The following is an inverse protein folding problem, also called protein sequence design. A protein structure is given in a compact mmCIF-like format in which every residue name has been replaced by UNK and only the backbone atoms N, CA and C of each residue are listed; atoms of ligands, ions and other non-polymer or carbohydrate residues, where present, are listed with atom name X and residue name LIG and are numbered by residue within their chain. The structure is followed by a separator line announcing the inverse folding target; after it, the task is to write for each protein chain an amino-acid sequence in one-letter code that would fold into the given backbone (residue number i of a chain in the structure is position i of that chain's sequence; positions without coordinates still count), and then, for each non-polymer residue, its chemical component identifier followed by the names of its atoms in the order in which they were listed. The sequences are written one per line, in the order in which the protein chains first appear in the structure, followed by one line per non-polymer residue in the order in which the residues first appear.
data_IF_084573413021
#
_entry.id   IF_084573413021
#
_cell.length_a   1.000
_cell.length_b   1.000
_cell.length_c   1.000
_cell.angle_alpha   90.00
_cell.angle_beta   90.00
_cell.angle_gamma   90.00
#
_symmetry.space_group_name_H-M   'P 1'
#
loop_
_entity.id
_entity.type
_entity.pdbx_description
1 polymer ?
#
# COMPACT_ATOMS: atom_id res chain seq x y z
N UNK A 1 -16.29 7.33 6.49
CA UNK A 1 -14.85 7.27 6.45
C UNK A 1 -14.32 8.28 8.04
N UNK A 2 -15.09 8.97 8.61
CA UNK A 2 -14.66 9.30 9.71
C UNK A 2 -14.54 7.98 10.98
N UNK A 3 -15.83 7.42 11.06
CA UNK A 3 -15.93 5.99 11.45
C UNK A 3 -14.79 4.99 11.65
N UNK A 4 -14.18 4.84 10.12
CA UNK A 4 -13.46 4.17 10.17
C UNK A 4 -11.30 4.30 10.32
N UNK A 5 -11.11 5.36 10.09
CA UNK A 5 -10.04 6.34 10.48
C UNK A 5 -10.13 6.39 12.14
N UNK A 6 -10.69 6.49 13.09
CA UNK A 6 -11.04 6.16 14.37
C UNK A 6 -11.15 4.85 14.71
N UNK A 7 -11.41 3.81 14.10
CA UNK A 7 -11.21 2.66 14.49
C UNK A 7 -9.32 2.00 14.28
N UNK A 8 -9.05 2.63 13.14
CA UNK A 8 -7.56 1.76 12.93
C UNK A 8 -6.73 2.94 13.97
N UNK A 9 -7.12 3.52 14.68
CA UNK A 9 -6.25 4.77 15.70
C UNK A 9 -6.21 3.90 16.79
N UNK A 10 -7.36 3.42 17.21
CA UNK A 10 -7.59 2.63 18.70
C UNK A 10 -7.54 1.26 18.51
N UNK A 11 -7.32 0.80 16.93
CA UNK A 11 -6.66 -1.11 17.25
C UNK A 11 -5.14 -0.94 17.06
N UNK A 12 -5.10 -1.40 17.77
CA UNK A 12 -3.77 -1.99 18.09
C UNK A 12 -3.35 -3.32 16.97
N UNK A 13 -2.29 -3.27 16.13
CA UNK A 13 -2.23 -4.32 15.20
C UNK A 13 -2.96 -6.05 16.09
N UNK A 14 -2.32 -5.86 16.97
CA UNK A 14 -2.52 -7.43 18.18
C UNK A 14 -4.25 -7.14 17.68
N UNK A 15 -4.99 -6.35 17.55
CA UNK A 15 -6.77 -6.56 17.77
C UNK A 15 -7.39 -6.36 16.18
N UNK A 16 -6.44 -6.24 15.05
CA UNK A 16 -6.86 -7.02 14.16
C UNK A 16 -7.25 -8.00 13.64
N UNK A 17 -7.98 -8.79 13.39
CA UNK A 17 -8.49 -10.09 12.76
C UNK A 17 -7.23 -10.43 11.77
N UNK A 18 -6.33 -10.89 11.94
CA UNK A 18 -5.56 -11.31 10.61
C UNK A 18 -6.01 -12.96 9.54
N UNK A 19 -5.46 -12.65 8.50
CA UNK A 19 -6.08 -14.28 7.75
C UNK A 19 -4.35 -14.04 6.59
N UNK A 20 -4.63 -15.21 5.43
CA UNK A 20 -3.53 -15.26 4.98
C UNK A 20 -3.32 -15.11 3.51
N UNK A 21 -2.78 -14.45 3.17
CA UNK A 21 -2.95 -14.22 1.42
C UNK A 21 -2.52 -15.45 0.78
N UNK A 22 -2.41 -14.99 -0.62
CA UNK A 22 -1.82 -16.69 -1.44
C UNK A 22 -0.70 -16.80 -1.47
N UNK A 23 0.19 -16.02 -0.97
CA UNK A 23 1.47 -16.29 -0.78
C UNK A 23 2.01 -16.48 1.18
N UNK A 24 1.25 -16.61 1.71
CA UNK A 24 1.11 -17.20 3.15
C UNK A 24 1.62 -15.88 4.13
N UNK A 25 1.20 -14.49 3.67
CA UNK A 25 1.57 -13.43 4.12
C UNK A 25 0.56 -13.07 5.70
N UNK A 26 0.75 -13.00 6.62
CA UNK A 26 -0.45 -12.52 8.03
C UNK A 26 -1.00 -11.37 7.32
N UNK A 27 -2.07 -11.31 6.99
CA UNK A 27 -2.59 -9.46 6.39
C UNK A 27 -3.75 -9.57 6.75
N UNK A 28 -4.01 -8.34 7.75
CA UNK A 28 -5.54 -7.61 8.28
C UNK A 28 -6.41 -8.14 6.76
N UNK A 29 -7.10 -8.85 7.54
CA UNK A 29 -8.43 -9.60 7.02
C UNK A 29 -9.17 -8.46 6.19
N UNK A 30 -9.29 -7.34 6.89
CA UNK A 30 -10.21 -5.99 5.93
C UNK A 30 -9.18 -5.43 4.28
N UNK A 31 -8.17 -5.59 4.81
CA UNK A 31 -7.26 -5.65 3.34
C UNK A 31 -7.50 -6.41 2.37
N UNK A 32 -7.31 -7.75 2.78
CA UNK A 32 -7.61 -8.57 2.18
C UNK A 32 -9.32 -9.09 1.01
N UNK A 33 -10.26 -8.55 1.88
CA UNK A 33 -11.60 -7.93 1.95
C UNK A 33 -11.27 -6.57 0.77
N UNK A 34 -10.82 -5.48 0.83
CA UNK A 34 -10.70 -4.60 -0.12
C UNK A 34 -10.13 -4.93 -1.30
N UNK A 35 -8.91 -5.98 -1.38
CA UNK A 35 -8.38 -6.29 -2.33
C UNK A 35 -9.16 -6.87 -2.86
N UNK A 36 -9.56 -7.88 -2.49
CA UNK A 36 -10.51 -8.66 -3.41
C UNK A 36 -12.04 -7.94 -4.27
N UNK A 37 -12.53 -7.31 -4.16
CA UNK A 37 -13.19 -6.20 -4.17
C UNK A 37 -12.74 -5.73 -5.10
N UNK A 38 -11.47 -4.84 -5.05
CA UNK A 38 -11.08 -4.18 -6.18
C UNK A 38 -10.69 -4.73 -6.81
N UNK A 39 -10.17 -6.34 -7.35
CA UNK A 39 -9.59 -7.40 -8.27
C UNK A 39 -11.29 -7.40 -9.04
N UNK A 40 -12.07 -8.28 -8.14
CA UNK A 40 -13.38 -8.11 -8.54
C UNK A 40 -14.06 -7.44 -9.77
N UNK A 41 -14.20 -5.93 -9.81
CA UNK A 41 -14.73 -4.61 -9.72
C UNK A 41 -13.74 -3.80 -10.58
N UNK A 42 -12.65 -4.57 -11.25
CA UNK A 42 -11.87 -4.43 -12.48
C UNK A 42 -11.02 -3.04 -12.25
N UNK A 43 -10.12 -3.11 -10.71
CA UNK A 43 -9.83 -2.00 -10.24
C UNK A 43 -8.15 -1.82 -10.71
N UNK A 44 -7.81 -3.49 -11.33
CA UNK A 44 -6.31 -3.18 -11.78
C UNK A 44 -6.64 -2.56 -12.96
N UNK A 45 -6.72 -2.89 -13.90
CA UNK A 45 -7.30 -1.93 -15.38
C UNK A 45 -7.81 -0.98 -15.37
N UNK A 46 -8.52 0.16 -14.77
CA UNK A 46 -9.49 1.01 -14.17
C UNK A 46 -8.53 2.61 -14.48
N UNK A 47 -8.25 2.83 -15.71
CA UNK A 47 -7.64 4.40 -16.10
C UNK A 47 -8.96 5.73 -15.22
N UNK A 48 -8.13 6.35 -14.48
CA UNK A 48 -8.79 7.46 -13.84
C UNK A 48 -10.33 7.82 -14.70
N UNK A 49 -11.20 8.52 -13.41
CA UNK A 49 -12.71 8.86 -13.60
C UNK A 49 -13.16 8.23 -14.62
N UNK A 50 -13.71 6.96 -13.59
CA UNK A 50 -15.05 6.21 -14.52
C UNK A 50 -16.19 6.97 -14.02
N UNK A 51 -16.79 6.78 -15.37
CA UNK A 51 -18.54 7.34 -15.40
C UNK A 51 -19.62 6.00 -14.89
N UNK A 52 -20.41 6.70 -13.81
CA UNK A 52 -21.09 5.35 -12.82
C UNK A 52 -20.19 4.16 -12.37
N UNK A 53 -19.52 4.18 -11.14
CA UNK A 53 -18.75 3.26 -10.74
C UNK A 53 -18.22 3.19 -9.59
N UNK A 54 -19.15 3.65 -8.53
CA UNK A 54 -18.24 4.51 -7.25
C UNK A 54 -17.43 3.73 -6.50
N UNK A 55 -17.32 2.06 -6.24
CA UNK A 55 -16.49 1.20 -5.34
C UNK A 55 -15.32 1.06 -5.71
N UNK A 56 -14.22 1.25 -7.11
CA UNK A 56 -13.00 0.88 -7.13
C UNK A 56 -12.14 1.75 -6.53
N UNK A 57 -12.01 3.11 -7.21
CA UNK A 57 -11.43 4.28 -6.63
C UNK A 57 -11.92 4.37 -4.85
N UNK A 58 -12.83 3.72 -4.42
CA UNK A 58 -13.19 3.71 -2.84
C UNK A 58 -12.19 2.98 -2.52
N UNK A 59 -12.05 2.45 -2.76
CA UNK A 59 -11.67 0.83 -2.16
C UNK A 59 -9.99 1.30 -2.45
N UNK A 60 -9.49 1.90 -3.25
CA UNK A 60 -7.85 2.29 -3.63
C UNK A 60 -7.66 3.08 -2.52
N UNK A 61 -8.79 4.28 -2.40
CA UNK A 61 -8.65 5.02 -1.10
C UNK A 61 -8.39 4.73 0.11
N UNK A 62 -9.31 3.75 0.37
CA UNK A 62 -9.35 3.03 1.91
C UNK A 62 -8.37 2.20 1.84
N UNK A 63 -7.56 1.38 0.81
CA UNK A 63 -6.27 1.12 1.39
C UNK A 63 -5.23 1.58 1.46
N UNK A 64 -5.27 3.42 1.17
CA UNK A 64 -4.42 4.00 1.22
C UNK A 64 -4.32 4.79 2.56
N UNK A 65 -5.87 5.02 3.04
CA UNK A 65 -6.00 5.41 4.14
C UNK A 65 -5.64 4.62 5.13
N UNK A 66 -6.13 3.39 4.59
CA UNK A 66 -5.30 2.30 6.23
C UNK A 66 -4.09 2.20 6.24
N UNK A 67 -3.39 2.41 5.47
CA UNK A 67 -1.97 3.14 5.58
C UNK A 67 -1.03 3.79 6.12
N UNK A 68 -2.43 4.85 5.67
CA UNK A 68 -1.73 6.51 6.53
C UNK A 68 -1.61 6.60 7.61
N UNK A 69 -3.33 5.65 8.06
CA UNK A 69 -3.86 6.32 9.63
C UNK A 69 -3.27 5.40 10.45
N UNK A 70 -2.37 4.64 10.22
CA UNK A 70 -0.87 3.78 11.20
C UNK A 70 -0.45 4.59 12.25
N UNK A 71 -0.47 4.09 13.12
CA UNK A 71 0.53 4.91 14.40
C UNK A 71 1.82 5.36 13.56
N UNK A 72 2.28 4.24 12.92
CA UNK A 72 3.82 4.08 12.55
C UNK A 72 3.90 3.99 11.72
N UNK A 73 4.30 4.47 10.35
CA UNK A 73 4.53 3.65 8.77
C UNK A 73 5.00 2.72 8.43
N UNK A 74 4.79 1.76 7.96
CA UNK A 74 5.52 0.84 7.32
C UNK A 74 6.80 1.08 6.77
N UNK A 75 7.24 1.86 6.31
CA UNK A 75 8.58 2.86 5.99
C UNK A 75 9.34 3.70 6.71
N UNK A 76 8.72 3.32 8.01
CA UNK A 76 9.58 4.52 8.82
C UNK A 76 10.62 4.28 9.52
N UNK A 77 11.10 2.72 9.73
CA UNK A 77 12.02 2.31 10.11
C UNK A 77 13.34 2.70 8.64
N UNK A 78 13.11 3.10 7.60
CA UNK A 78 14.21 3.38 6.86
C UNK A 78 14.42 4.93 7.10
N UNK A 79 15.36 4.99 7.06
CA UNK A 79 16.53 6.15 7.44
C UNK A 79 16.93 6.54 6.28
N UNK A 80 17.42 5.30 5.24
CA UNK A 80 18.16 5.86 4.35
C UNK A 80 18.30 4.95 2.68
N UNK A 81 19.21 5.07 1.57
CA UNK A 81 18.56 4.44 0.77
C UNK A 81 19.67 2.74 0.50
N UNK A 82 20.77 3.10 1.51
CA UNK A 82 21.13 1.81 1.99
C UNK A 82 20.17 0.80 2.74
N UNK A 83 19.45 1.27 3.62
CA UNK A 83 18.56 0.42 4.34
C UNK A 83 17.22 -0.33 3.42
N UNK A 84 16.85 0.61 2.44
CA UNK A 84 15.73 0.03 1.39
C UNK A 84 15.99 -1.09 0.64
N UNK A 85 17.60 -1.58 0.57
CA UNK A 85 18.19 -2.48 0.35
C UNK A 85 17.89 -3.61 1.19
N UNK A 86 18.18 -3.88 2.25
CA UNK A 86 17.62 -4.18 4.00
C UNK A 86 16.60 -4.54 4.38
N UNK A 87 15.60 -3.43 3.51
CA UNK A 87 14.23 -3.09 4.58
C UNK A 87 13.64 -4.56 5.01
N UNK A 88 13.49 -5.35 4.43
CA UNK A 88 12.68 -6.86 4.29
C UNK A 88 13.41 -7.24 5.66
N UNK A 89 14.77 -6.91 6.09
CA UNK A 89 15.26 -7.63 7.32
C UNK A 89 15.23 -7.11 8.20
N UNK A 90 14.81 -5.29 8.24
CA UNK A 90 15.02 -4.61 9.73
C UNK A 90 13.18 -5.03 10.03
N UNK A 91 12.00 -4.92 9.14
CA UNK A 91 10.87 -4.88 9.54
C UNK A 91 10.50 -6.17 11.11
N UNK A 92 9.79 -5.84 11.60
CA UNK A 92 8.98 -6.83 12.37
C UNK A 92 8.50 -8.02 10.92
N UNK A 93 8.06 -8.66 11.24
CA UNK A 93 7.06 -9.89 10.41
C UNK A 93 5.92 -9.52 10.43
N UNK A 94 4.97 -8.64 11.05
CA UNK A 94 3.76 -8.12 10.70
C UNK A 94 4.35 -6.92 9.50
N UNK A 95 5.30 -6.46 9.81
CA UNK A 95 5.40 -5.00 8.66
C UNK A 95 5.67 -5.18 7.10
N UNK A 96 6.82 -6.45 7.70
CA UNK A 96 7.61 -7.35 6.26
C UNK A 96 6.21 -7.84 5.42
N UNK A 97 5.30 -8.74 5.92
CA UNK A 97 4.05 -9.22 5.92
C UNK A 97 2.93 -8.15 4.86
N UNK A 98 3.34 -7.06 5.23
CA UNK A 98 2.23 -5.77 4.81
C UNK A 98 2.90 -4.92 4.08
N UNK A 99 4.10 -5.31 3.57
CA UNK A 99 5.29 -4.62 2.84
C UNK A 99 4.95 -5.26 1.50
N UNK A 100 4.98 -6.87 1.94
CA UNK A 100 4.99 -8.12 0.37
C UNK A 100 4.27 -7.47 -0.04
N UNK A 101 2.48 -7.89 0.68
CA UNK A 101 1.39 -7.51 0.57
C UNK A 101 0.97 -6.66 -0.38
N UNK A 102 1.48 -5.40 -0.10
CA UNK A 102 1.30 -4.27 -0.56
C UNK A 102 2.24 -4.03 -1.94
N UNK A 103 3.44 -4.46 -1.85
CA UNK A 103 4.01 -4.49 -3.48
C UNK A 103 3.78 -5.59 -4.50
N UNK A 104 3.38 -6.55 -3.66
CA UNK A 104 2.33 -7.43 -4.79
C UNK A 104 1.46 -7.16 -5.41
N UNK A 105 0.30 -6.04 -4.14
CA UNK A 105 -0.26 -5.69 -4.98
C UNK A 105 -0.29 -4.49 -6.13
N UNK A 106 0.45 -3.55 -5.92
CA UNK A 106 1.28 -2.73 -6.75
C UNK A 106 1.67 -3.19 -7.75
N UNK A 107 2.26 -4.35 -8.12
CA UNK A 107 2.80 -5.46 -9.22
C UNK A 107 1.90 -5.32 -10.22
N UNK A 108 0.52 -5.51 -9.09
CA UNK A 108 -0.73 -6.30 -9.99
C UNK A 108 -1.50 -5.33 -10.70
N UNK A 109 -1.17 -4.09 -10.32
CA UNK A 109 -1.73 -2.80 -11.09
C UNK A 109 -0.66 -2.20 -11.63
N UNK A 110 0.73 -2.31 -11.52
CA UNK A 110 1.61 -1.99 -12.43
C UNK A 110 2.09 -3.01 -14.05
N UNK A 111 1.42 -4.25 -13.85
CA UNK A 111 1.41 -4.95 -14.80
C UNK A 111 0.09 -5.39 -16.07
N UNK A 112 -0.66 -4.03 -15.72
CA UNK A 112 -1.97 -3.74 -15.79
C UNK A 112 -1.46 -2.12 -16.77
N UNK A 113 -0.06 -2.07 -16.96
CA UNK A 113 0.18 -0.49 -17.11
C UNK A 113 -0.50 -0.02 -18.46
N UNK A 114 -0.46 -0.86 -19.68
CA UNK A 114 -1.37 -0.39 -20.89
C UNK A 114 -2.50 -0.49 -21.13
N UNK A 115 -3.66 -0.97 -19.76
CA UNK A 115 -5.19 -0.94 -19.47
C UNK A 115 -5.17 0.44 -18.59
N UNK A 116 -4.73 0.61 -17.43
CA UNK A 116 -4.45 1.84 -16.11
C UNK A 116 -3.72 2.94 -16.39
N UNK A 117 -2.72 2.80 -17.43
CA UNK A 117 -1.88 4.08 -17.54
C UNK A 117 -0.60 4.11 -16.41
N UNK A 118 -0.68 2.88 -15.24
CA UNK A 118 -0.27 3.25 -13.86
C UNK A 118 0.99 2.34 -14.10
N UNK A 119 2.32 2.88 -14.33
CA UNK A 119 3.13 2.50 -14.58
C UNK A 119 4.20 2.57 -12.78
N UNK A 120 5.13 1.52 -12.74
CA UNK A 120 5.68 1.67 -11.18
C UNK A 120 6.13 2.46 -10.66
N UNK A 121 6.60 3.76 -11.94
CA UNK A 121 6.68 5.03 -10.66
C UNK A 121 5.68 6.02 -10.45
N UNK A 122 4.43 5.85 -11.66
CA UNK A 122 3.22 6.41 -11.07
C UNK A 122 2.54 5.68 -10.03
N UNK A 123 2.62 4.33 -9.30
CA UNK A 123 2.03 3.86 -8.42
C UNK A 123 2.69 3.99 -6.98
N UNK A 124 4.18 4.20 -7.28
CA UNK A 124 5.10 4.59 -5.89
C UNK A 124 4.98 6.02 -5.63
N UNK A 125 4.49 6.71 -6.71
CA UNK A 125 4.70 8.46 -6.13
C UNK A 125 2.95 8.35 -5.80
N UNK A 126 2.19 7.39 -5.74
CA UNK A 126 0.43 7.83 -5.43
C UNK A 126 0.62 7.05 -4.11
N UNK A 127 1.21 5.70 -3.69
CA UNK A 127 1.11 4.80 -2.56
C UNK A 127 1.97 5.41 -1.63
N UNK A 128 3.43 5.26 -2.09
CA UNK A 128 4.67 5.24 -0.62
C UNK A 128 4.26 6.35 0.37
N UNK A 129 3.81 7.63 -0.31
CA UNK A 129 3.56 8.48 0.89
C UNK A 129 2.57 8.19 1.94
N UNK A 130 1.72 7.24 1.59
CA UNK A 130 0.42 6.43 2.68
C UNK A 130 1.41 5.83 3.82
N UNK A 131 3.08 5.37 3.62
CA UNK A 131 3.60 4.29 4.28
C UNK A 131 4.01 4.72 5.01
N UNK A 132 4.60 6.12 5.57
CA UNK A 132 5.33 6.35 6.01
C UNK A 132 4.33 8.05 7.19
N UNK A 133 5.08 8.14 7.82
CA UNK A 133 4.61 9.47 8.79
C UNK A 133 5.75 10.37 8.91
N UNK A 134 6.97 9.95 9.10
CA UNK A 134 8.22 10.86 8.89
C UNK A 134 8.38 11.66 7.21
N UNK A 135 9.05 13.15 7.54
CA UNK A 135 9.20 13.92 6.23
C UNK A 135 10.29 13.41 5.65
N UNK A 136 11.19 12.80 6.37
CA UNK A 136 12.54 12.22 5.62
C UNK A 136 12.53 10.85 5.26
N UNK A 137 12.13 9.95 5.46
CA UNK A 137 11.15 8.50 4.80
C UNK A 137 10.60 9.35 3.17
N UNK A 138 9.83 10.34 3.53
CA UNK A 138 9.15 10.89 2.46
C UNK A 138 9.61 11.57 1.43
N UNK A 139 10.99 11.85 1.76
CA UNK A 139 11.75 12.70 0.63
C UNK A 139 12.56 11.70 0.31
N UNK A 140 13.19 10.87 1.16
CA UNK A 140 14.08 9.45 0.72
C UNK A 140 13.24 8.85 -0.40
N UNK A 141 12.00 8.78 -0.13
CA UNK A 141 10.67 7.70 -1.15
C UNK A 141 10.68 8.93 -2.68
N UNK A 142 10.73 9.80 -2.05
CA UNK A 142 10.61 10.92 -3.49
C UNK A 142 11.83 10.91 -4.30
N UNK A 143 12.92 11.24 -3.59
CA UNK A 143 14.50 10.38 -4.48
C UNK A 143 14.55 9.17 -4.88
N UNK A 144 14.03 8.39 -4.52
CA UNK A 144 14.34 7.09 -5.20
C UNK A 144 12.98 6.96 -6.21
N UNK A 145 11.87 7.36 -5.92
CA UNK A 145 10.69 7.70 -7.36
C UNK A 145 11.22 8.75 -8.43
N UNK A 146 12.71 9.71 -8.18
CA UNK A 146 12.83 10.97 -9.00
C UNK A 146 13.72 9.81 -9.92
N UNK A 147 14.87 9.31 -9.49
CA UNK A 147 16.16 8.70 -9.78
C UNK A 147 15.88 7.45 -11.05
N UNK A 148 15.08 7.63 -11.45
CA UNK A 148 15.21 6.24 -13.03
C UNK A 148 15.39 5.31 -12.62
N UNK A 149 15.68 4.36 -11.08
CA UNK A 149 16.16 3.63 -10.71
C UNK A 149 15.07 2.03 -10.45
N UNK A 150 14.39 2.00 -11.27
CA UNK A 150 12.84 0.87 -11.19
C UNK A 150 13.78 0.32 -12.40
N UNK A 151 13.62 -0.63 -12.85
CA UNK A 151 13.80 -1.72 -13.74
C UNK A 151 12.83 -1.43 -14.98
#
# INVERSE_FOLDING_TARGET
MLKFCGLISLVSTESLLFSFDARGNSVPTILLFMQRHLYAQGGLQIIGEVPDGIDVHYLAGLIKAWFRELPTGVLDPLSSEEECAQLVRLLPPTEAALLDWAINLMADVAQMENLNNMNARNIAMVFAPNMTQHNNTFNLIRSLTSSQRFP
#
